data_IF_222303661737
#
_entry.id   IF_222303661737
#
_cell.length_a   1.000
_cell.length_b   1.000
_cell.length_c   1.000
_cell.angle_alpha   90.00
_cell.angle_beta   90.00
_cell.angle_gamma   90.00
#
_symmetry.space_group_name_H-M   'P 1'
#
loop_
_entity.id
_entity.type
_entity.pdbx_description
1 polymer ?
#
# COMPACT_ATOMS: atom_id res chain seq x y z
N UNK A 1 2.50 -16.21 20.65
CA UNK A 1 1.22 -15.71 20.94
C UNK A 1 0.51 -14.66 19.41
N UNK A 2 -0.58 -14.85 19.22
CA UNK A 2 -0.77 -14.41 17.78
C UNK A 2 -1.16 -12.65 17.96
N UNK A 3 -0.70 -12.05 16.87
CA UNK A 3 -0.75 -10.75 17.14
C UNK A 3 -2.08 -9.78 16.35
N UNK A 4 -3.02 -9.83 16.98
CA UNK A 4 -4.77 -9.41 16.75
C UNK A 4 -4.25 -7.89 16.09
N UNK A 5 -3.92 -7.25 16.04
CA UNK A 5 -3.21 -5.98 15.63
C UNK A 5 -3.61 -6.11 14.00
N UNK A 6 -4.64 -5.33 13.15
CA UNK A 6 -5.23 -5.14 12.18
C UNK A 6 -4.18 -4.47 10.74
N UNK A 7 -4.24 -5.47 9.65
CA UNK A 7 -3.69 -5.48 8.60
C UNK A 7 -3.99 -4.02 7.67
N UNK A 8 -3.43 -2.84 7.83
CA UNK A 8 -4.13 -1.40 7.47
C UNK A 8 -3.51 -1.64 6.31
N UNK A 9 -4.90 -1.21 4.79
CA UNK A 9 -4.85 -1.38 3.92
C UNK A 9 -5.16 0.28 2.99
N UNK A 10 -3.87 0.59 2.77
CA UNK A 10 -4.37 2.03 2.31
C UNK A 10 -4.54 1.93 0.45
N UNK A 11 -5.27 3.31 -0.22
CA UNK A 11 -5.29 3.19 -1.20
C UNK A 11 -5.79 4.82 -1.63
N UNK A 12 -5.65 5.54 -3.35
CA UNK A 12 -5.42 6.60 -3.29
C UNK A 12 -7.51 6.97 -3.55
N UNK A 13 -8.21 5.60 -3.59
CA UNK A 13 -9.35 6.01 -3.54
C UNK A 13 -10.42 4.49 -3.27
N UNK A 14 -10.62 3.67 -4.33
CA UNK A 14 -11.71 2.97 -4.01
C UNK A 14 -11.13 1.87 -4.58
N UNK A 15 -10.56 1.37 -5.57
CA UNK A 15 -9.37 0.72 -6.06
C UNK A 15 -8.78 -0.68 -5.35
N UNK A 16 -8.47 0.08 -4.19
CA UNK A 16 -7.78 -0.87 -3.26
C UNK A 16 -9.15 -2.12 -2.46
N UNK A 17 -9.72 -2.06 -2.82
CA UNK A 17 -11.12 -2.68 -2.59
C UNK A 17 -11.52 -3.96 -3.02
N UNK A 18 -9.97 -4.32 -4.03
CA UNK A 18 -10.10 -5.48 -5.23
C UNK A 18 -8.70 -6.17 -3.96
N UNK A 19 -7.89 -5.39 -3.43
CA UNK A 19 -6.62 -5.82 -2.86
C UNK A 19 -7.38 -6.20 -1.26
N UNK A 20 -8.05 -5.60 -1.08
CA UNK A 20 -8.71 -5.89 0.50
C UNK A 20 -9.31 -6.93 0.23
N UNK A 21 -10.21 -7.21 -0.64
CA UNK A 21 -10.85 -8.29 -1.11
C UNK A 21 -10.18 -9.95 -0.74
N UNK A 22 -8.98 -9.93 -1.25
CA UNK A 22 -8.28 -10.99 -1.87
C UNK A 22 -7.00 -11.53 -0.37
N UNK A 23 -6.71 -10.09 0.47
CA UNK A 23 -6.26 -10.37 1.25
C UNK A 23 -7.28 -11.10 2.73
N UNK A 24 -8.67 -10.92 2.30
CA UNK A 24 -9.30 -11.44 3.34
C UNK A 24 -9.82 -12.86 3.11
N UNK A 25 -9.71 -12.90 1.89
CA UNK A 25 -9.80 -14.27 1.22
C UNK A 25 -8.88 -15.20 1.93
N UNK A 26 -7.03 -14.73 1.48
CA UNK A 26 -6.11 -15.44 1.58
C UNK A 26 -5.62 -15.53 3.36
N UNK A 27 -6.42 -14.49 4.12
CA UNK A 27 -6.32 -14.34 5.28
C UNK A 27 -7.63 -14.34 6.82
N UNK A 28 -8.33 -15.27 5.95
CA UNK A 28 -9.63 -14.73 6.89
C UNK A 28 -9.86 -14.52 8.56
N UNK A 29 -8.51 -14.96 9.39
CA UNK A 29 -8.41 -14.63 10.48
C UNK A 29 -7.76 -13.34 10.90
N UNK A 30 -7.37 -12.79 10.32
CA UNK A 30 -6.72 -11.14 9.96
C UNK A 30 -7.73 -10.21 10.57
N UNK A 31 -7.69 -9.22 10.85
CA UNK A 31 -8.46 -8.27 11.00
C UNK A 31 -8.13 -6.94 9.95
N UNK A 32 -8.70 -6.06 9.22
CA UNK A 32 -8.25 -5.39 8.31
C UNK A 32 -9.05 -4.01 8.45
N UNK A 33 -8.12 -2.70 8.57
CA UNK A 33 -8.15 -1.71 8.52
C UNK A 33 -8.19 -0.99 7.37
N UNK A 34 -9.33 -0.33 6.66
CA UNK A 34 -8.85 0.51 4.86
C UNK A 34 -9.26 1.84 4.85
N UNK A 35 -8.17 2.46 4.48
CA UNK A 35 -8.37 3.79 3.92
C UNK A 35 -8.43 3.96 2.78
N UNK A 36 -9.23 4.56 2.27
CA UNK A 36 -9.68 5.28 1.07
C UNK A 36 -9.15 6.60 1.11
N UNK A 37 -8.53 7.16 0.34
CA UNK A 37 -8.33 8.94 0.16
C UNK A 37 -9.09 9.52 -1.11
N UNK A 38 -10.03 9.25 -1.28
CA UNK A 38 -11.48 9.30 -2.11
C UNK A 38 -11.14 10.88 -2.29
N UNK A 39 -10.84 12.03 -1.17
CA UNK A 39 -11.09 13.34 -1.22
C UNK A 39 -9.70 13.65 -2.38
N UNK A 40 -8.72 13.01 -2.28
CA UNK A 40 -7.94 13.62 -2.50
C UNK A 40 -7.34 12.79 -4.42
N UNK A 41 -8.00 11.69 -4.35
CA UNK A 41 -8.18 11.05 -5.65
C UNK A 41 -8.62 12.09 -6.87
N UNK A 42 -7.90 11.79 -8.40
CA UNK A 42 -6.39 10.70 -8.47
C UNK A 42 -5.75 11.35 -8.45
N UNK A 43 -4.38 10.64 -8.02
CA UNK A 43 -3.26 11.00 -7.10
C UNK A 43 -2.06 11.16 -8.71
N UNK A 44 -2.40 10.54 -9.89
CA UNK A 44 -2.05 10.35 -10.60
C UNK A 44 -0.99 11.42 -11.67
N UNK A 45 -1.92 12.87 -11.33
CA UNK A 45 -1.84 14.11 -11.99
C UNK A 45 -0.79 15.13 -10.54
N UNK A 46 -0.31 14.59 -9.48
CA UNK A 46 -0.31 15.08 -8.61
C UNK A 46 1.54 15.08 -8.88
N UNK A 47 2.35 16.19 -8.45
CA UNK A 47 3.56 15.91 -7.83
C UNK A 47 3.95 15.00 -6.90
N UNK A 48 5.36 14.20 -7.02
CA UNK A 48 5.76 13.39 -6.57
C UNK A 48 5.74 13.56 -4.78
N UNK A 49 6.13 14.83 -4.64
CA UNK A 49 6.28 14.91 -3.17
C UNK A 49 4.83 15.26 -2.38
N UNK A 50 3.90 15.88 -3.16
CA UNK A 50 2.39 15.83 -2.99
C UNK A 50 1.99 14.67 -2.94
N UNK A 51 2.25 13.37 -3.27
CA UNK A 51 1.59 12.47 -3.03
C UNK A 51 2.40 11.62 -2.30
N UNK A 52 3.64 11.57 -1.91
CA UNK A 52 4.55 11.49 -0.48
C UNK A 52 3.43 11.87 0.69
N UNK A 53 3.64 13.36 0.34
CA UNK A 53 2.94 14.07 1.79
C UNK A 53 1.42 13.28 2.12
N UNK A 54 0.22 13.24 1.21
CA UNK A 54 -0.79 12.35 1.02
C UNK A 54 -0.63 11.12 1.83
N UNK A 55 0.41 10.15 1.42
CA UNK A 55 0.36 8.91 1.69
C UNK A 55 1.29 8.95 3.28
N UNK A 56 2.06 9.69 3.49
CA UNK A 56 2.49 9.89 4.89
C UNK A 56 1.09 10.23 5.95
N UNK A 57 0.23 11.07 5.35
CA UNK A 57 -0.81 11.52 6.27
C UNK A 57 -1.45 10.01 6.31
N UNK A 58 -1.81 9.46 5.53
CA UNK A 58 -2.45 7.90 5.23
C UNK A 58 -2.07 7.13 6.33
N UNK A 59 -0.87 6.61 6.19
CA UNK A 59 0.24 5.88 6.82
C UNK A 59 0.45 6.28 8.14
N UNK A 60 0.26 7.55 8.92
CA UNK A 60 0.23 7.93 10.03
C UNK A 60 -1.36 7.60 11.06
N UNK A 61 -2.30 7.75 10.18
CA UNK A 61 -3.76 7.22 10.17
C UNK A 61 -3.80 5.43 10.67
N UNK A 62 -3.59 5.18 10.16
CA UNK A 62 -2.95 3.61 10.36
C UNK A 62 -2.99 3.66 11.56
N UNK A 63 -1.26 3.79 11.09
CA UNK A 63 -0.04 3.89 12.79
C UNK A 63 -1.01 4.49 13.84
N UNK A 64 -1.72 5.37 14.02
CA UNK A 64 -2.50 5.53 15.22
C UNK A 64 -3.74 4.47 15.49
N UNK A 65 -4.46 3.68 14.74
CA UNK A 65 -5.20 2.47 14.59
C UNK A 65 -4.49 1.65 14.84
N UNK A 66 -3.03 1.19 15.28
CA UNK A 66 -2.66 0.25 15.69
C UNK A 66 -2.75 -1.08 14.60
N UNK A 67 -2.68 -0.58 13.87
CA UNK A 67 -1.92 -1.58 12.73
C UNK A 67 -0.39 -2.04 12.41
N UNK A 68 -0.54 -3.85 12.56
CA UNK A 68 0.98 -4.18 12.82
C UNK A 68 1.94 -4.37 11.08
N UNK A 69 0.50 -4.22 9.98
CA UNK A 69 1.72 -3.87 8.76
C UNK A 69 0.65 -2.59 8.07
N UNK A 70 1.50 -2.06 6.94
CA UNK A 70 0.41 -1.39 5.98
C UNK A 70 0.59 -1.83 4.51
N UNK A 71 -0.25 -2.23 3.92
CA UNK A 71 -0.28 -2.53 2.39
C UNK A 71 -0.77 -1.10 1.61
N UNK A 72 -0.12 -0.85 0.99
CA UNK A 72 0.15 0.38 -0.03
C UNK A 72 -0.67 -0.05 -1.07
N UNK A 73 -2.15 -0.46 -1.38
CA UNK A 73 -2.44 -0.44 -2.69
C UNK A 73 -2.89 0.32 -3.66
N UNK A 74 -2.14 1.58 -4.12
CA UNK A 74 -2.03 2.16 -4.88
C UNK A 74 -0.64 2.58 -5.66
N UNK A 75 -0.68 1.72 -7.00
CA UNK A 75 0.32 1.77 -7.79
C UNK A 75 0.88 2.82 -7.83
N UNK A 76 0.34 4.42 -8.12
CA UNK A 76 0.73 5.40 -8.13
C UNK A 76 1.49 5.80 -6.56
N UNK A 77 0.74 5.92 -5.57
CA UNK A 77 1.44 6.19 -4.20
C UNK A 77 2.71 4.66 -3.93
N UNK A 78 3.03 3.66 -4.49
CA UNK A 78 4.10 3.11 -4.69
C UNK A 78 5.50 3.68 -5.14
N UNK A 79 4.78 3.73 -6.64
CA UNK A 79 6.01 4.32 -7.14
C UNK A 79 6.63 6.05 -6.82
N UNK A 80 5.43 6.80 -6.19
CA UNK A 80 6.25 7.89 -5.63
C UNK A 80 6.54 7.89 -3.73
N UNK A 81 6.15 7.13 -3.50
CA UNK A 81 6.13 6.79 -1.60
C UNK A 81 6.94 6.16 -0.88
N UNK A 82 6.67 4.90 -1.72
CA UNK A 82 7.17 3.76 -0.70
C UNK A 82 8.57 3.75 -0.10
N UNK A 83 9.35 4.24 -0.97
CA UNK A 83 10.88 4.30 -0.18
C UNK A 83 10.77 5.05 0.84
N UNK A 84 10.00 6.42 0.76
CA UNK A 84 10.20 7.47 1.78
C UNK A 84 9.53 7.24 3.23
N UNK A 85 7.87 6.46 3.09
CA UNK A 85 7.77 5.93 3.65
C UNK A 85 8.10 4.40 4.43
N UNK A 86 8.98 3.52 3.75
CA UNK A 86 9.63 2.65 4.58
C UNK A 86 11.13 2.99 5.22
N UNK A 87 11.28 4.09 4.98
CA UNK A 87 12.52 4.83 5.88
C UNK A 87 11.82 5.49 6.94
N UNK A 88 10.69 6.65 6.73
CA UNK A 88 10.40 7.26 7.87
C UNK A 88 9.22 5.91 8.68
N UNK A 89 9.33 5.10 8.63
CA UNK A 89 8.51 3.90 9.30
C UNK A 89 9.42 2.88 9.72
N UNK A 90 10.65 2.93 9.50
CA UNK A 90 11.14 1.93 10.30
C UNK A 90 10.77 0.91 11.14
N UNK A 91 11.41 -0.18 10.69
CA UNK A 91 10.32 -1.39 11.92
C UNK A 91 9.27 -1.38 11.55
N UNK A 92 8.06 -0.62 10.48
CA UNK A 92 6.55 -1.21 10.45
C UNK A 92 7.04 -1.77 9.38
N UNK A 93 6.56 -3.32 8.73
CA UNK A 93 6.27 -3.60 7.62
C UNK A 93 5.20 -2.47 6.67
N UNK A 94 6.02 -2.51 5.18
CA UNK A 94 5.40 -2.01 4.02
C UNK A 94 5.44 -2.28 2.97
N UNK A 95 4.19 -3.20 2.36
CA UNK A 95 4.11 -3.53 1.47
C UNK A 95 3.70 -2.77 0.29
N UNK A 96 4.00 -2.45 -0.99
CA UNK A 96 3.71 -1.80 -1.94
C UNK A 96 2.80 -2.77 -3.24
N UNK A 97 2.62 -2.01 -3.95
CA UNK A 97 1.64 -2.62 -4.58
C UNK A 97 2.90 -2.41 -6.31
N UNK A 98 3.54 -2.83 -6.71
CA UNK A 98 4.49 -2.72 -8.01
C UNK A 98 3.66 -3.85 -9.12
N UNK A 99 3.80 -2.83 -10.21
CA UNK A 99 3.45 -3.62 -11.85
C UNK A 99 4.51 -5.03 -11.81
N UNK A 100 3.22 -5.66 -12.35
CA UNK A 100 4.41 -7.43 -12.41
C UNK A 100 5.31 -7.23 -13.98
N UNK A 101 5.10 -6.08 -14.38
CA UNK A 101 5.83 -6.24 -15.84
C UNK A 101 7.33 -6.11 -15.16
N UNK A 102 7.79 -5.38 -13.99
CA UNK A 102 9.12 -5.10 -13.95
C UNK A 102 10.05 -6.34 -13.20
N UNK A 103 8.72 -6.80 -12.57
CA UNK A 103 9.33 -8.45 -11.94
C UNK A 103 9.35 -9.46 -13.04
N UNK A 104 8.36 -9.53 -13.99
CA UNK A 104 8.71 -10.31 -15.50
C UNK A 104 9.74 -10.20 -16.05
N UNK A 105 10.10 -8.53 -16.54
CA UNK A 105 11.51 -8.67 -16.95
C UNK A 105 12.55 -9.09 -16.87
N UNK A 106 12.97 -9.15 -15.37
CA UNK A 106 13.57 -9.40 -14.56
C UNK A 106 14.06 -10.99 -14.57
N UNK A 107 13.08 -11.44 -14.31
CA UNK A 107 12.89 -12.92 -14.82
C UNK A 107 12.81 -13.86 -15.70
N UNK A 108 12.12 -13.23 -17.03
CA UNK A 108 12.50 -13.51 -18.19
C UNK A 108 13.91 -14.14 -18.94
N UNK A 109 13.89 -15.55 -19.64
CA UNK A 109 14.92 -15.60 -20.29
C UNK A 109 14.61 -15.36 -21.88
N UNK A 110 13.57 -14.88 -22.06
CA UNK A 110 13.84 -14.89 -23.43
C UNK A 110 13.64 -13.68 -24.13
N UNK A 111 13.42 -12.39 -23.04
CA UNK A 111 13.04 -11.02 -23.05
C UNK A 111 11.82 -10.56 -23.40
N UNK A 112 11.03 -11.90 -23.43
CA UNK A 112 9.53 -11.03 -24.14
C UNK A 112 8.55 -11.56 -22.77
N UNK A 113 7.79 -10.12 -22.38
CA UNK A 113 7.23 -10.22 -21.38
C UNK A 113 5.52 -9.86 -21.73
#
# INVERSE_FOLDING_TARGET
>A
MADNRPIGIYDSGLGGLTVWREIRRALPGESLAYLGDGANCPYGSRPREEVQALADAAVARLVELDCKMVVVACNTATAAAIGFLREKYAGMPIVGMEPAVKPACLNTRSGVV
#
